data_IF_765249790143
#
_entry.id   IF_765249790143
#
_cell.length_a   1.000
_cell.length_b   1.000
_cell.length_c   1.000
_cell.angle_alpha   90.00
_cell.angle_beta   90.00
_cell.angle_gamma   90.00
#
_symmetry.space_group_name_H-M   'P 1'
#
loop_
_entity.id
_entity.type
_entity.pdbx_description
1 polymer ?
#
# COMPACT_ATOMS: atom_id res chain seq x y z
N UNK A 1 10.21 3.01 -3.63
CA UNK A 1 9.73 3.97 -4.47
C UNK A 1 9.69 5.42 -4.26
N UNK A 2 9.27 6.53 -4.97
CA UNK A 2 9.18 7.82 -4.10
C UNK A 2 7.96 8.35 -4.80
N UNK A 3 7.26 8.85 -4.22
CA UNK A 3 6.05 9.66 -4.20
C UNK A 3 5.94 10.80 -3.23
N UNK A 4 4.91 11.69 -3.73
CA UNK A 4 4.32 12.99 -2.92
C UNK A 4 4.48 12.74 -1.53
N UNK A 5 4.86 11.81 -0.83
CA UNK A 5 4.68 11.34 0.78
C UNK A 5 3.31 11.33 1.42
N UNK A 6 3.65 10.38 2.27
CA UNK A 6 2.48 10.37 3.20
C UNK A 6 1.73 11.42 3.49
N UNK A 7 0.18 11.49 3.01
CA UNK A 7 -0.83 12.46 3.28
C UNK A 7 -1.40 12.88 5.01
N UNK A 8 -1.32 11.57 5.79
CA UNK A 8 -1.79 11.40 6.22
C UNK A 8 -0.60 12.28 7.83
N UNK A 9 0.44 12.11 7.64
CA UNK A 9 1.73 12.69 8.52
C UNK A 9 1.57 13.02 9.78
N UNK A 10 1.27 12.85 10.64
CA UNK A 10 0.26 12.70 12.68
C UNK A 10 1.46 11.05 13.20
N UNK A 11 1.34 10.32 12.56
CA UNK A 11 1.63 9.21 13.40
C UNK A 11 3.09 9.54 13.75
N UNK A 12 3.27 9.02 14.91
CA UNK A 12 4.78 9.57 16.08
C UNK A 12 5.54 8.92 15.90
N UNK A 13 5.62 7.55 15.58
CA UNK A 13 7.08 6.66 15.37
C UNK A 13 7.34 6.71 13.79
N UNK A 14 6.74 7.62 12.29
CA UNK A 14 7.04 7.56 11.25
C UNK A 14 7.43 8.95 10.43
N UNK A 15 8.58 8.76 10.09
CA UNK A 15 9.10 10.12 9.47
C UNK A 15 8.95 9.63 8.05
N UNK A 16 8.03 9.02 7.23
CA UNK A 16 8.10 8.80 5.56
C UNK A 16 7.45 9.72 4.90
N UNK A 17 6.80 10.89 5.50
CA UNK A 17 6.64 12.07 5.36
C UNK A 17 7.94 13.26 4.28
N UNK A 18 8.99 12.66 5.42
CA UNK A 18 9.97 13.55 5.14
C UNK A 18 10.99 12.75 3.79
N UNK A 19 10.79 11.56 3.46
CA UNK A 19 11.85 10.70 2.51
C UNK A 19 10.43 10.94 0.97
N UNK A 20 10.02 11.91 0.85
CA UNK A 20 9.54 12.06 -0.41
C UNK A 20 9.64 13.26 -1.06
N UNK A 21 9.13 13.53 -2.23
CA UNK A 21 9.62 14.84 -3.26
C UNK A 21 8.64 15.19 -4.12
N UNK A 22 8.14 16.31 -4.42
CA UNK A 22 7.16 16.90 -5.27
C UNK A 22 7.71 17.21 -6.51
N UNK A 23 9.06 16.75 -6.83
CA UNK A 23 9.91 16.72 -8.46
C UNK A 23 9.44 15.00 -8.93
N UNK A 24 7.91 15.36 -9.67
CA UNK A 24 7.40 14.17 -10.51
C UNK A 24 8.24 13.72 -11.45
N UNK A 25 9.02 14.27 -12.33
CA UNK A 25 10.22 13.50 -13.05
C UNK A 25 11.25 13.15 -12.37
N UNK A 26 11.84 13.74 -11.23
CA UNK A 26 12.90 13.18 -10.57
C UNK A 26 12.23 11.91 -10.14
N UNK A 27 11.05 11.35 -9.12
CA UNK A 27 10.94 10.71 -8.43
C UNK A 27 10.10 9.63 -9.76
N UNK A 28 9.75 10.04 -10.55
CA UNK A 28 9.23 8.89 -11.96
C UNK A 28 11.02 7.87 -12.36
N UNK A 29 12.10 9.00 -12.75
CA UNK A 29 13.45 8.56 -12.67
C UNK A 29 13.89 7.40 -12.04
N UNK A 30 13.29 7.95 -10.69
CA UNK A 30 14.07 6.81 -9.69
C UNK A 30 13.04 5.58 -9.87
N UNK A 31 11.75 5.91 -9.80
CA UNK A 31 11.15 4.86 -9.62
C UNK A 31 11.26 3.62 -10.95
N UNK A 32 11.32 3.95 -11.98
CA UNK A 32 11.68 3.22 -12.89
C UNK A 32 13.25 2.61 -13.37
N UNK A 33 14.46 3.03 -12.53
CA UNK A 33 15.93 2.51 -12.38
C UNK A 33 15.54 1.26 -11.16
N UNK A 34 14.41 1.47 -10.45
CA UNK A 34 14.09 0.38 -9.60
C UNK A 34 13.30 -0.26 -10.26
N UNK A 35 11.96 -0.39 -11.08
CA UNK A 35 11.51 -1.15 -11.27
C UNK A 35 12.18 -1.86 -12.70
N UNK A 36 13.17 -1.37 -13.18
CA UNK A 36 14.03 -2.11 -14.53
C UNK A 36 14.54 -2.99 -13.69
N UNK A 37 14.77 -3.41 -12.33
CA UNK A 37 15.59 -4.49 -11.76
C UNK A 37 14.75 -5.42 -11.09
N UNK A 38 13.47 -5.31 -11.74
CA UNK A 38 12.19 -6.66 -11.63
C UNK A 38 12.78 -7.49 -12.59
N UNK A 39 12.61 -8.55 -12.11
CA UNK A 39 13.04 -10.01 -12.67
C UNK A 39 11.58 -10.90 -12.87
N UNK A 40 10.45 -10.75 -11.88
CA UNK A 40 9.36 -11.92 -12.27
C UNK A 40 9.77 -12.80 -11.88
N UNK A 41 10.43 -13.41 -11.02
CA UNK A 41 11.22 -14.45 -11.26
C UNK A 41 9.70 -14.97 -9.91
N UNK A 42 9.39 -14.59 -9.03
CA UNK A 42 8.29 -15.36 -8.13
C UNK A 42 7.09 -15.05 -8.84
N UNK A 43 6.60 -14.03 -9.92
CA UNK A 43 5.35 -13.56 -10.24
C UNK A 43 4.69 -12.92 -9.57
N UNK A 44 5.81 -12.03 -8.59
CA UNK A 44 4.67 -11.49 -7.47
C UNK A 44 5.86 -10.30 -7.32
N UNK A 45 5.09 -8.97 -7.03
CA UNK A 45 5.21 -7.78 -6.84
C UNK A 45 5.47 -7.27 -5.62
N UNK A 46 5.96 -6.53 -4.74
CA UNK A 46 5.74 -5.92 -3.56
C UNK A 46 6.54 -4.12 -4.07
N UNK A 47 5.05 -3.42 -3.54
CA UNK A 47 5.38 -1.62 -4.20
C UNK A 47 5.57 -1.35 -2.87
N UNK A 48 6.70 -0.68 -1.91
CA UNK A 48 6.85 -0.12 -0.94
C UNK A 48 7.43 0.97 -1.48
N UNK A 49 6.33 2.43 -0.75
CA UNK A 49 6.76 3.63 -0.74
C UNK A 49 6.45 4.56 0.43
N UNK A 50 7.15 5.20 -0.08
CA UNK A 50 6.70 6.80 1.39
C UNK A 50 5.60 7.25 1.96
N UNK A 51 4.51 6.47 1.56
CA UNK A 51 3.33 6.44 1.64
C UNK A 51 1.92 5.52 1.27
N UNK A 52 1.41 6.04 0.68
CA UNK A 52 0.10 4.89 0.14
C UNK A 52 0.43 4.71 -1.50
N UNK A 53 -0.42 3.99 -1.96
CA UNK A 53 -0.46 3.61 -3.57
C UNK A 53 -0.71 4.84 -4.32
N UNK A 54 -1.96 5.80 -3.59
CA UNK A 54 -2.17 6.95 -4.11
C UNK A 54 -1.09 8.22 -4.37
N UNK A 55 -0.26 8.30 -3.40
CA UNK A 55 1.07 8.70 -3.17
C UNK A 55 2.11 8.71 -4.70
N UNK A 56 1.87 7.56 -5.50
CA UNK A 56 2.41 7.42 -6.56
C UNK A 56 1.90 8.89 -7.65
N UNK A 57 2.66 8.61 -8.89
CA UNK A 57 2.62 9.65 -10.08
C UNK A 57 1.96 8.53 -10.81
N UNK A 58 1.42 8.88 -11.70
CA UNK A 58 0.51 8.26 -12.84
C UNK A 58 1.55 7.56 -13.74
N UNK A 59 2.59 8.10 -14.23
CA UNK A 59 3.30 7.34 -14.82
C UNK A 59 4.29 6.21 -14.51
N UNK A 60 4.65 6.41 -13.11
CA UNK A 60 4.83 5.17 -12.29
C UNK A 60 4.29 3.94 -12.15
N UNK A 61 3.18 4.36 -11.97
CA UNK A 61 1.69 3.30 -11.59
C UNK A 61 1.59 2.77 -13.30
N UNK A 62 1.56 3.70 -14.50
CA UNK A 62 1.48 3.02 -15.87
C UNK A 62 2.66 2.02 -15.59
N UNK A 63 3.82 2.49 -15.59
CA UNK A 63 4.98 1.87 -15.77
C UNK A 63 4.97 0.04 -14.19
N UNK A 64 4.81 0.60 -13.57
CA UNK A 64 4.14 -0.78 -12.79
C UNK A 64 3.51 -1.66 -13.44
N UNK A 65 2.01 -1.50 -14.17
CA UNK A 65 1.54 -2.13 -14.97
C UNK A 65 2.25 -2.34 -16.31
N UNK A 66 2.74 -2.21 -16.64
CA UNK A 66 3.27 -2.55 -17.90
C UNK A 66 4.42 -3.31 -17.64
N UNK A 67 5.22 -3.59 -16.75
CA UNK A 67 6.14 -4.03 -15.88
C UNK A 67 5.57 -5.93 -15.60
N UNK A 68 4.16 -5.75 -14.69
CA UNK A 68 3.75 -6.30 -14.30
C UNK A 68 3.12 -7.81 -15.49
N UNK A 69 3.20 -7.36 -16.70
CA UNK A 69 2.65 -7.59 -17.93
C UNK A 69 3.70 -8.33 -18.60
N UNK A 70 4.77 -7.23 -18.86
CA UNK A 70 6.04 -7.97 -19.23
C UNK A 70 7.00 -9.11 -18.57
N UNK A 71 6.82 -8.87 -17.27
CA UNK A 71 7.79 -10.05 -16.43
C UNK A 71 6.43 -10.86 -15.99
N UNK A 72 5.07 -11.42 -16.55
CA UNK A 72 4.52 -12.21 -15.82
C UNK A 72 3.72 -12.27 -14.10
N UNK A 73 4.06 -10.81 -14.06
CA UNK A 73 3.24 -10.46 -12.40
C UNK A 73 2.11 -11.34 -12.28
N UNK A 74 1.91 -12.09 -11.60
CA UNK A 74 0.66 -12.62 -11.53
C UNK A 74 -0.28 -11.79 -10.15
N UNK A 75 0.80 -11.27 -8.67
CA UNK A 75 0.19 -10.78 -7.80
C UNK A 75 0.94 -9.52 -7.49
N UNK A 76 0.20 -8.80 -6.98
CA UNK A 76 0.84 -7.15 -6.73
C UNK A 76 0.79 -6.89 -5.13
N UNK A 77 1.52 -6.46 -4.37
CA UNK A 77 0.92 -5.65 -3.42
C UNK A 77 1.09 -4.30 -3.06
N UNK A 78 0.58 -3.43 -2.35
CA UNK A 78 0.96 -1.99 -2.14
C UNK A 78 0.19 -1.78 -1.33
N UNK A 79 1.02 -1.04 -0.41
CA UNK A 79 0.36 0.06 1.06
C UNK A 79 -0.58 1.10 0.97
N UNK A 80 -1.35 0.91 2.02
CA UNK A 80 -2.27 1.70 1.73
C UNK A 80 -2.13 2.54 3.21
N UNK A 81 -2.39 3.67 3.41
CA UNK A 81 -3.26 4.29 4.83
C UNK A 81 -4.80 4.39 4.76
N UNK A 82 -5.17 3.86 6.01
CA UNK A 82 -6.70 4.27 6.62
C UNK A 82 -7.67 5.55 5.47
N UNK A 83 -7.23 6.33 5.38
CA UNK A 83 -7.91 7.37 4.93
C UNK A 83 -8.17 7.49 3.38
N UNK A 84 -7.06 6.21 2.88
CA UNK A 84 -7.50 6.36 1.27
C UNK A 84 -8.41 5.13 1.19
N UNK A 85 -9.03 4.58 1.99
CA UNK A 85 -9.87 3.39 1.90
C UNK A 85 -10.98 3.53 0.31
N UNK A 86 -11.57 4.33 -0.01
CA UNK A 86 -12.86 4.55 -0.48
C UNK A 86 -11.87 4.45 -2.04
N UNK A 87 -10.24 4.80 -2.43
CA UNK A 87 -10.19 4.66 -3.28
C UNK A 87 -9.30 2.96 -4.12
N UNK A 88 -8.97 2.32 -2.95
CA UNK A 88 -9.04 0.87 -3.48
C UNK A 88 -9.35 0.01 -4.13
N UNK A 89 -10.81 -0.15 -4.23
CA UNK A 89 -11.88 -0.64 -4.85
C UNK A 89 -11.19 -0.28 -6.49
N UNK A 90 -11.45 0.72 -6.92
CA UNK A 90 -11.28 1.46 -8.18
C UNK A 90 -9.51 1.24 -8.73
N UNK A 91 -8.32 1.23 -7.84
CA UNK A 91 -7.26 1.46 -7.72
C UNK A 91 -6.96 -0.49 -7.96
N UNK A 92 -7.86 -1.46 -7.32
CA UNK A 92 -7.19 -2.58 -7.17
C UNK A 92 -7.75 -3.34 -8.65
N UNK A 93 -9.20 -2.96 -9.22
CA UNK A 93 -10.11 -3.19 -10.35
C UNK A 93 -8.79 -2.84 -11.16
N UNK A 94 -8.01 -1.88 -11.41
CA UNK A 94 -7.41 -1.07 -12.43
C UNK A 94 -6.53 -2.07 -12.39
N UNK A 95 -5.88 -3.47 -12.04
CA UNK A 95 -5.21 -4.46 -11.65
C UNK A 95 -5.59 -5.58 -12.16
N UNK A 96 -6.32 -6.07 -11.76
CA UNK A 96 -7.50 -7.07 -12.24
C UNK A 96 -8.11 -7.18 -13.80
N UNK A 97 -8.07 -6.03 -14.05
CA UNK A 97 -8.59 -5.97 -15.71
C UNK A 97 -7.76 -6.04 -16.31
N UNK A 98 -6.62 -6.38 -15.65
CA UNK A 98 -5.31 -6.61 -16.83
C UNK A 98 -4.66 -8.20 -16.29
N UNK A 99 -5.68 -8.95 -15.35
CA UNK A 99 -4.88 -10.38 -15.12
C UNK A 99 -4.11 -10.22 -13.93
N UNK A 100 -4.09 -9.13 -13.24
CA UNK A 100 -2.86 -8.99 -11.96
C UNK A 100 -3.74 -8.83 -10.46
N UNK A 101 -3.56 -9.98 -9.85
CA UNK A 101 -4.47 -9.50 -8.36
C UNK A 101 -3.86 -8.42 -7.54
N UNK A 102 -4.24 -7.56 -7.05
CA UNK A 102 -3.97 -6.37 -6.53
C UNK A 102 -3.94 -6.77 -4.73
N UNK A 103 -3.50 -6.75 -4.01
CA UNK A 103 -3.43 -7.07 -2.50
C UNK A 103 -2.99 -5.38 -1.87
N UNK A 104 -3.82 -4.82 -1.22
CA UNK A 104 -3.64 -3.88 -0.46
C UNK A 104 -3.57 -3.85 0.69
N UNK A 105 -2.11 -3.72 1.56
CA UNK A 105 -1.57 -3.47 2.91
C UNK A 105 -1.88 -2.51 3.68
N UNK A 106 -2.52 -2.97 4.83
CA UNK A 106 -2.87 -1.47 5.55
C UNK A 106 -1.99 -2.31 6.92
N UNK A 107 -1.17 -0.58 7.62
CA UNK A 107 -0.79 -1.02 8.75
C UNK A 107 -1.21 -0.51 9.94
N UNK A 108 -1.94 -1.39 10.23
CA UNK A 108 -2.99 -1.16 11.68
C UNK A 108 -1.88 -0.64 12.87
N UNK A 109 -0.38 -1.38 13.12
CA UNK A 109 0.13 -1.19 13.76
C UNK A 109 -0.30 -2.37 15.38
N UNK A 110 -1.04 -2.00 15.97
CA UNK A 110 -1.50 -2.51 17.01
C UNK A 110 -3.09 -2.86 17.36
N UNK A 111 -3.66 -3.34 17.92
CA UNK A 111 -5.16 -4.00 17.81
C UNK A 111 -5.96 -2.65 19.57
N UNK A 112 -5.18 -2.52 19.92
CA UNK A 112 -5.28 -1.62 21.44
C UNK A 112 -5.42 -0.17 20.59
N UNK A 113 -6.61 -0.05 20.42
CA UNK A 113 -7.61 1.56 19.80
C UNK A 113 -6.85 2.63 21.03
N UNK A 114 -6.52 2.40 22.06
CA UNK A 114 -5.79 3.39 22.97
C UNK A 114 -4.53 4.12 22.63
N UNK A 115 -3.87 2.70 22.08
CA UNK A 115 -2.78 2.52 21.88
C UNK A 115 -2.16 3.83 20.47
N UNK A 116 -3.09 2.91 19.50
CA UNK A 116 -2.82 3.18 17.93
C UNK A 116 -3.50 4.68 17.69
N UNK A 117 -4.78 5.59 18.37
CA UNK A 117 -5.47 6.60 17.91
C UNK A 117 -4.70 7.82 19.04
N UNK A 118 -4.53 7.73 20.40
CA UNK A 118 -3.91 8.36 21.04
C UNK A 118 -2.84 8.55 21.51
N UNK A 119 -1.40 7.12 21.24
CA UNK A 119 -0.34 7.28 21.37
C UNK A 119 0.19 7.67 19.92
N UNK A 120 -0.33 6.53 19.08
CA UNK A 120 0.57 6.39 17.52
C UNK A 120 -0.06 7.47 16.85
N UNK A 121 -1.21 7.98 17.02
CA UNK A 121 -1.67 8.57 16.37
C UNK A 121 -2.47 8.10 14.84
N UNK A 122 -2.91 6.99 14.58
CA UNK A 122 -2.63 6.05 13.26
C UNK A 122 -3.87 6.70 12.15
N UNK A 123 -5.21 7.59 13.13
CA UNK A 123 -6.17 8.05 12.68
C UNK A 123 -7.05 6.83 11.67
N UNK A 124 -7.08 5.48 12.49
CA UNK A 124 -8.29 4.41 12.00
C UNK A 124 -9.23 4.93 12.65
N UNK A 125 -10.76 4.61 12.18
CA UNK A 125 -11.55 4.55 12.94
C UNK A 125 -11.88 3.55 13.70
N UNK A 126 -12.55 3.87 15.19
CA UNK A 126 -13.25 2.82 16.39
C UNK A 126 -13.93 1.47 15.85
N UNK A 127 -14.60 1.93 14.33
CA UNK A 127 -15.50 1.00 13.83
C UNK A 127 -14.65 0.02 12.80
N UNK A 128 -13.20 0.34 12.48
CA UNK A 128 -12.32 -0.12 11.43
C UNK A 128 -12.74 -1.70 12.01
N UNK A 129 -11.73 -2.36 11.45
CA UNK A 129 -11.72 -3.91 11.63
C UNK A 129 -12.17 -4.76 12.84
N UNK A 130 -12.79 -5.24 13.32
CA UNK A 130 -13.28 -6.10 14.80
C UNK A 130 -11.77 -7.47 14.70
N UNK A 131 -11.32 -6.84 15.39
CA UNK A 131 -10.20 -8.27 15.78
C UNK A 131 -10.31 -8.50 16.99
N UNK A 132 -9.89 -9.92 17.02
CA UNK A 132 -9.58 -10.48 18.32
C UNK A 132 -8.67 -10.60 18.97
N UNK A 133 -7.55 -10.32 18.61
CA UNK A 133 -6.00 -11.02 19.25
C UNK A 133 -5.27 -9.67 18.92
N UNK A 134 -4.15 -9.54 19.71
CA UNK A 134 -3.32 -8.48 20.01
C UNK A 134 -2.21 -8.58 19.54
N UNK A 135 -2.09 -9.15 17.88
CA UNK A 135 -0.39 -8.94 17.53
C UNK A 135 -0.61 -8.03 16.09
N UNK A 136 0.50 -7.66 16.13
CA UNK A 136 0.62 -6.95 14.87
C UNK A 136 -0.06 -7.91 13.48
N UNK A 137 -0.52 -6.92 12.76
CA UNK A 137 -1.21 -7.52 11.47
C UNK A 137 -1.36 -6.67 10.35
N UNK A 138 -0.70 -7.02 9.28
CA UNK A 138 -0.67 -6.42 8.04
C UNK A 138 -2.11 -6.71 7.76
N UNK A 139 -3.37 -5.88 7.42
CA UNK A 139 -4.36 -6.17 7.15
C UNK A 139 -4.51 -6.52 5.55
N UNK A 140 -4.72 -7.13 5.14
CA UNK A 140 -4.99 -7.58 3.63
C UNK A 140 -6.44 -7.09 3.38
N UNK A 141 -6.50 -6.28 2.54
CA UNK A 141 -7.92 -5.92 1.79
C UNK A 141 -8.37 -6.57 0.54
N UNK A 142 -9.19 -7.67 1.20
CA UNK A 142 -9.39 -8.58 -0.19
C UNK A 142 -11.02 -8.23 -0.35
N UNK A 143 -11.34 -7.63 -1.28
CA UNK A 143 -12.87 -7.30 -1.87
C UNK A 143 -13.44 -6.89 -1.00
N UNK A 144 -13.60 -5.41 -0.89
CA UNK A 144 -15.02 -4.79 -0.59
C UNK A 144 -15.13 -4.62 0.83
N UNK A 145 -15.06 -5.88 1.44
CA UNK A 145 -15.36 -5.64 3.02
C UNK A 145 -13.59 -5.66 3.79
N UNK A 146 -13.20 -4.62 5.05
CA UNK A 146 -12.44 -4.90 5.84
C UNK A 146 -12.36 -6.04 6.42
N UNK A 147 -12.09 -7.13 6.03
CA UNK A 147 -11.66 -8.43 6.22
C UNK A 147 -10.61 -9.18 7.03
N UNK A 148 -10.80 -9.42 8.13
CA UNK A 148 -9.44 -9.93 8.35
C UNK A 148 -9.49 -11.72 7.85
N UNK A 149 -8.15 -11.54 7.42
CA UNK A 149 -7.70 -12.59 6.68
C UNK A 149 -8.08 -14.10 7.60
N UNK A 150 -8.07 -14.90 7.81
CA UNK A 150 -8.52 -16.21 8.52
C UNK A 150 -7.10 -17.02 8.38
N UNK A 151 -6.12 -16.42 9.46
CA UNK A 151 -4.92 -17.64 9.28
C UNK A 151 -5.35 -19.18 9.42
N UNK A 152 -5.15 -19.50 7.98
CA UNK A 152 -5.30 -20.99 7.90
C UNK A 152 -4.35 -21.93 8.01
N UNK A 153 -3.95 -22.21 9.73
CA UNK A 153 -3.37 -23.03 9.56
C UNK A 153 -2.69 -23.94 8.98
#
# INVERSE_FOLDING_TARGET
MVGDGCKWRKCRFCDYHLDSSLDIEANYKINKEALEQVTGLYNELEVINSGSFVDLDEKTISLIKKICLEKNIKTIHFECHYMHKDDVKDFKKSFEDLGVECIIKLGLETFDYNLRENVLVKGIEEKGPKYKDNKRVDILLNNTDFGVGENKE
#
